data_IF_174291104183
#
_entry.id   IF_174291104183
#
_cell.length_a   1.000
_cell.length_b   1.000
_cell.length_c   1.000
_cell.angle_alpha   90.00
_cell.angle_beta   90.00
_cell.angle_gamma   90.00
#
_symmetry.space_group_name_H-M   'P 1'
#
loop_
_entity.id
_entity.type
_entity.pdbx_description
1 polymer ?
#
# COMPACT_ATOMS: atom_id res chain seq x y z
N UNK A 1 33.75 1.23 9.53
CA UNK A 1 33.07 2.59 9.37
C UNK A 1 31.85 2.58 8.68
N UNK A 2 30.74 1.90 8.47
CA UNK A 2 30.14 1.95 7.29
C UNK A 2 29.06 3.34 7.49
N UNK A 3 29.57 3.60 6.29
CA UNK A 3 29.46 5.11 6.15
C UNK A 3 27.62 4.95 5.55
N UNK A 4 26.78 5.70 6.69
CA UNK A 4 25.50 5.85 5.97
C UNK A 4 25.13 6.78 4.66
N UNK A 5 25.18 5.75 3.45
CA UNK A 5 24.91 6.61 2.21
C UNK A 5 23.54 7.70 2.41
N UNK A 6 24.59 8.71 1.64
CA UNK A 6 23.19 10.11 1.55
C UNK A 6 21.95 9.65 1.41
N UNK A 7 20.61 10.17 1.65
CA UNK A 7 19.70 9.90 2.39
C UNK A 7 18.91 10.23 1.01
N UNK A 8 17.81 9.48 0.34
CA UNK A 8 17.14 9.98 -1.04
C UNK A 8 16.49 11.29 -0.67
N UNK A 9 16.45 12.14 -1.54
CA UNK A 9 16.12 13.67 -1.65
C UNK A 9 14.23 13.22 -1.84
N UNK A 10 13.24 14.22 -1.75
CA UNK A 10 11.68 14.05 -1.73
C UNK A 10 12.10 14.03 -3.27
N UNK A 11 12.61 14.54 -4.68
CA UNK A 11 12.49 14.88 -5.84
C UNK A 11 13.04 13.51 -6.43
N UNK A 12 13.91 12.65 -5.48
CA UNK A 12 15.17 11.11 -5.66
C UNK A 12 13.84 10.08 -5.54
N UNK A 13 13.02 10.61 -4.20
CA UNK A 13 11.70 9.57 -3.94
C UNK A 13 10.56 9.23 -4.90
N UNK A 14 10.43 10.50 -5.76
CA UNK A 14 9.19 10.37 -6.50
C UNK A 14 9.93 10.17 -7.82
N UNK A 15 10.77 10.16 -8.25
CA UNK A 15 11.51 9.58 -9.41
C UNK A 15 11.64 8.25 -9.64
N UNK A 16 12.16 7.58 -7.95
CA UNK A 16 12.09 6.11 -8.05
C UNK A 16 10.66 5.26 -8.00
N UNK A 17 10.09 6.63 -7.02
CA UNK A 17 8.31 5.67 -7.54
C UNK A 17 7.93 5.63 -8.58
N UNK A 18 8.39 6.46 -9.77
CA UNK A 18 7.90 6.78 -11.29
C UNK A 18 8.66 5.64 -11.65
N UNK A 19 9.68 5.18 -11.79
CA UNK A 19 10.91 4.35 -12.11
C UNK A 19 10.06 2.62 -11.90
N UNK A 20 9.93 2.83 -10.07
CA UNK A 20 9.08 1.52 -9.47
C UNK A 20 7.32 1.01 -10.11
N UNK A 21 6.67 2.13 -10.90
CA UNK A 21 5.42 1.64 -11.31
C UNK A 21 5.82 1.08 -12.87
N UNK A 22 6.70 1.65 -13.72
CA UNK A 22 6.61 1.69 -14.65
C UNK A 22 7.34 0.28 -14.69
N UNK A 23 8.24 -0.06 -14.14
CA UNK A 23 8.87 -1.73 -14.37
C UNK A 23 7.56 -2.64 -13.63
N UNK A 24 6.77 -1.89 -12.79
CA UNK A 24 6.12 -3.00 -12.19
C UNK A 24 4.82 -3.00 -12.95
N UNK A 25 4.53 -2.16 -13.80
CA UNK A 25 2.74 -1.85 -14.75
C UNK A 25 3.24 -2.48 -15.97
N UNK A 26 4.97 -2.89 -16.54
CA UNK A 26 5.22 -3.48 -17.71
C UNK A 26 4.75 -4.97 -17.93
N UNK A 27 3.70 -4.87 -18.99
CA UNK A 27 3.25 -6.36 -19.15
C UNK A 27 4.47 -7.63 -19.75
N UNK A 28 5.49 -7.11 -20.29
CA UNK A 28 6.04 -8.17 -20.64
C UNK A 28 7.27 -8.17 -19.31
N UNK A 29 7.43 -7.90 -18.36
CA UNK A 29 7.84 -8.58 -16.85
C UNK A 29 6.94 -9.25 -16.42
N UNK A 30 5.76 -9.88 -16.62
CA UNK A 30 4.87 -10.57 -15.92
C UNK A 30 5.75 -12.32 -16.26
N UNK A 31 6.40 -12.69 -17.33
CA UNK A 31 6.64 -13.99 -17.50
C UNK A 31 7.93 -14.54 -16.87
N UNK A 32 8.93 -13.75 -16.13
CA UNK A 32 10.14 -14.07 -16.11
C UNK A 32 11.16 -13.15 -15.87
N UNK A 33 10.66 -12.23 -14.34
CA UNK A 33 12.04 -12.13 -13.64
C UNK A 33 12.62 -12.55 -11.96
N UNK A 34 13.43 -13.25 -11.65
CA UNK A 34 14.37 -12.70 -10.88
C UNK A 34 14.11 -11.44 -10.43
N UNK A 35 14.39 -11.41 -8.67
CA UNK A 35 13.87 -10.04 -8.38
C UNK A 35 15.19 -9.26 -8.58
N UNK A 36 16.91 -9.23 -8.98
CA UNK A 36 17.59 -8.74 -9.16
C UNK A 36 17.11 -7.68 -10.51
N UNK A 37 16.90 -8.49 -11.23
CA UNK A 37 16.41 -7.66 -12.56
C UNK A 37 15.45 -7.04 -12.89
N UNK A 38 14.58 -7.39 -11.71
CA UNK A 38 13.48 -5.79 -11.74
C UNK A 38 14.17 -4.54 -11.18
N UNK A 39 15.04 -5.06 -9.90
CA UNK A 39 15.55 -3.51 -9.54
C UNK A 39 16.85 -2.83 -10.53
N UNK A 40 17.52 -4.03 -11.22
CA UNK A 40 18.25 -3.28 -12.11
C UNK A 40 17.34 -2.49 -13.25
N UNK A 41 15.96 -3.14 -13.81
CA UNK A 41 15.27 -2.44 -14.78
C UNK A 41 14.93 -0.76 -14.03
N UNK A 42 14.69 -0.94 -12.85
CA UNK A 42 14.20 0.42 -11.85
C UNK A 42 15.51 0.92 -11.79
N UNK A 43 16.31 0.75 -11.82
CA UNK A 43 17.85 1.74 -11.05
C UNK A 43 18.21 2.38 -12.89
N UNK A 44 17.62 1.90 -14.03
CA UNK A 44 18.49 1.95 -15.60
C UNK A 44 17.36 3.21 -15.35
N UNK A 45 15.93 3.38 -14.89
CA UNK A 45 14.95 4.26 -15.38
C UNK A 45 15.40 5.55 -14.84
N UNK A 46 15.47 5.00 -13.42
CA UNK A 46 15.71 5.92 -12.56
C UNK A 46 17.51 7.27 -12.63
N UNK A 47 18.28 5.90 -13.40
CA UNK A 47 19.47 7.29 -13.44
C UNK A 47 19.10 7.42 -14.78
N UNK A 48 18.64 7.36 -15.77
CA UNK A 48 18.16 8.15 -16.97
C UNK A 48 17.48 9.42 -16.56
N UNK A 49 17.28 10.05 -15.81
CA UNK A 49 16.46 11.18 -15.23
C UNK A 49 17.89 12.01 -14.27
N UNK A 50 18.60 11.40 -13.90
CA UNK A 50 19.63 12.52 -13.19
C UNK A 50 20.89 12.54 -14.22
N UNK A 51 21.75 13.10 -13.39
CA UNK A 51 23.13 13.78 -14.14
C UNK A 51 23.80 12.65 -13.79
N UNK A 52 23.58 12.03 -12.48
CA UNK A 52 25.02 11.29 -11.93
C UNK A 52 24.05 9.51 -11.69
N UNK A 53 25.11 8.59 -11.55
CA UNK A 53 24.65 7.40 -11.26
C UNK A 53 24.50 6.87 -9.94
N UNK A 54 23.12 6.19 -9.57
CA UNK A 54 22.93 6.32 -8.29
C UNK A 54 22.88 4.76 -7.97
N UNK A 55 23.75 3.60 -7.27
CA UNK A 55 23.13 2.49 -6.94
C UNK A 55 21.78 2.69 -6.52
N UNK A 56 20.75 2.30 -6.86
CA UNK A 56 19.52 1.83 -6.14
C UNK A 56 19.65 0.58 -4.85
N UNK A 57 19.29 1.15 -3.95
CA UNK A 57 19.30 0.21 -2.74
C UNK A 57 17.98 -0.20 -2.32
N UNK A 58 17.66 -1.51 -2.98
CA UNK A 58 16.40 -2.47 -2.93
C UNK A 58 16.57 -2.31 -1.66
N UNK A 59 16.97 -2.31 -0.51
CA UNK A 59 16.47 -1.67 0.93
C UNK A 59 15.95 -0.62 1.35
N UNK A 60 16.53 0.33 0.84
CA UNK A 60 15.79 1.83 1.02
C UNK A 60 14.38 1.96 0.37
N UNK A 61 13.89 1.28 -0.84
CA UNK A 61 12.70 1.38 -1.22
C UNK A 61 11.90 -0.09 -0.26
N UNK A 62 12.06 -0.90 0.08
CA UNK A 62 11.45 -2.02 0.72
C UNK A 62 11.25 -1.56 2.30
N UNK A 63 12.61 -1.05 2.54
CA UNK A 63 11.97 -0.52 4.47
C UNK A 63 11.66 1.00 4.24
N UNK A 64 11.86 1.94 3.75
CA UNK A 64 11.40 3.66 3.71
C UNK A 64 10.33 3.75 2.82
N UNK A 65 9.81 3.45 1.40
CA UNK A 65 9.02 4.23 1.14
C UNK A 65 7.94 3.02 0.81
N UNK A 66 8.16 1.72 0.51
CA UNK A 66 6.73 0.62 0.64
C UNK A 66 5.91 0.54 1.22
N UNK A 67 7.35 0.49 2.38
CA UNK A 67 6.63 -0.17 4.09
C UNK A 67 5.73 1.02 4.43
N UNK A 68 6.55 2.06 4.46
CA UNK A 68 5.88 3.83 5.36
C UNK A 68 4.21 4.00 4.37
N UNK A 69 4.63 3.61 2.50
CA UNK A 69 3.52 3.97 1.74
C UNK A 69 2.38 3.25 1.83
N UNK A 70 2.83 1.36 1.97
CA UNK A 70 1.60 0.43 2.49
C UNK A 70 0.93 0.70 3.78
N UNK A 71 1.92 0.73 4.93
CA UNK A 71 0.97 0.95 5.96
C UNK A 71 0.16 2.49 6.21
N UNK A 72 0.30 3.25 5.49
CA UNK A 72 -0.17 4.54 5.29
C UNK A 72 -1.95 4.16 4.22
N UNK A 73 -1.35 3.61 3.15
CA UNK A 73 -2.81 2.89 2.46
C UNK A 73 -3.14 2.30 3.44
N UNK A 74 -3.00 0.91 4.05
CA UNK A 74 -3.87 0.49 4.77
C UNK A 74 -4.37 1.15 6.16
N UNK A 75 -4.06 2.22 6.36
CA UNK A 75 -4.82 3.62 7.29
C UNK A 75 -6.03 4.18 6.51
N UNK A 76 -5.62 4.97 5.44
CA UNK A 76 -6.41 5.25 4.23
C UNK A 76 -7.46 4.28 3.80
N UNK A 77 -7.57 3.17 4.02
CA UNK A 77 -8.48 2.55 3.21
C UNK A 77 -9.56 2.43 4.23
N UNK A 78 -9.05 2.20 6.09
CA UNK A 78 -9.93 1.96 7.13
C UNK A 78 -10.97 3.79 7.45
N UNK A 79 -10.11 4.91 7.02
CA UNK A 79 -10.54 6.30 7.28
C UNK A 79 -11.94 5.96 6.19
N UNK A 80 -11.89 5.56 4.79
CA UNK A 80 -12.88 5.98 3.72
C UNK A 80 -13.98 4.92 3.84
N UNK A 81 -13.15 3.55 4.57
CA UNK A 81 -14.64 2.45 4.50
C UNK A 81 -15.47 2.67 5.95
N UNK A 82 -14.64 3.15 6.72
CA UNK A 82 -16.10 3.44 7.82
C UNK A 82 -16.17 4.92 8.24
N UNK A 83 -16.47 5.84 7.47
CA UNK A 83 -16.46 6.99 7.55
C UNK A 83 -17.95 7.49 8.41
N UNK A 84 -17.79 8.49 9.85
CA UNK A 84 -18.86 9.15 10.57
C UNK A 84 -19.75 9.63 9.37
N UNK A 85 -20.55 9.86 10.01
CA UNK A 85 -22.08 10.54 9.14
C UNK A 85 -21.21 11.75 8.94
N UNK A 86 -21.35 12.41 7.37
CA UNK A 86 -21.24 13.99 7.28
C UNK A 86 -20.04 13.87 6.88
N UNK A 87 -18.62 12.93 6.77
CA UNK A 87 -17.58 13.73 6.56
C UNK A 87 -16.93 13.51 5.22
N UNK A 88 -15.93 14.13 4.45
CA UNK A 88 -15.51 14.62 3.38
C UNK A 88 -14.59 14.12 3.34
N UNK A 89 -13.58 14.10 1.58
CA UNK A 89 -12.69 13.37 1.73
C UNK A 89 -11.14 14.19 2.36
N UNK A 90 -11.42 15.74 3.18
CA UNK A 90 -10.52 16.08 4.25
C UNK A 90 -10.36 15.54 5.34
N UNK A 91 -11.45 15.03 5.45
CA UNK A 91 -11.58 13.75 7.15
C UNK A 91 -11.16 12.81 7.05
N UNK A 92 -11.02 12.13 5.73
CA UNK A 92 -10.28 10.78 5.30
C UNK A 92 -8.69 10.79 5.51
N UNK A 93 -8.07 12.08 4.93
CA UNK A 93 -7.14 12.31 5.31
C UNK A 93 -6.73 12.32 7.20
N UNK A 94 -6.78 13.49 6.94
CA UNK A 94 -6.76 13.51 9.16
C UNK A 94 -7.40 12.24 9.72
N UNK A 95 -7.92 11.27 9.29
CA UNK A 95 -8.32 9.99 9.92
C UNK A 95 -7.27 8.99 9.45
N UNK A 96 -6.92 9.13 8.15
CA UNK A 96 -5.80 8.10 7.92
C UNK A 96 -4.65 8.14 8.48
N UNK A 97 -4.04 9.99 8.72
CA UNK A 97 -2.78 10.24 9.32
C UNK A 97 -2.82 9.66 10.92
N UNK A 98 -3.93 9.81 11.92
CA UNK A 98 -4.01 9.59 13.19
C UNK A 98 -4.09 7.65 13.06
N UNK A 99 -4.96 7.51 12.48
CA UNK A 99 -4.46 5.59 12.41
C UNK A 99 -3.32 5.33 11.89
N UNK A 100 -2.44 6.06 11.32
CA UNK A 100 -1.13 5.62 10.88
C UNK A 100 -0.03 5.93 11.83
N UNK A 101 -0.42 7.15 12.79
CA UNK A 101 0.80 7.51 13.61
C UNK A 101 0.37 6.33 14.88
N UNK A 102 -0.65 5.82 15.07
CA UNK A 102 -1.10 4.55 15.84
C UNK A 102 -0.58 3.24 15.67
N UNK A 103 0.02 3.36 14.50
CA UNK A 103 0.36 1.22 13.33
C UNK A 103 2.14 2.34 13.57
N UNK A 104 2.47 3.45 13.42
CA UNK A 104 3.83 3.24 13.17
C UNK A 104 4.51 3.53 14.23
N UNK A 105 4.44 3.39 15.44
CA UNK A 105 5.16 3.56 16.72
C UNK A 105 5.21 5.37 17.16
N UNK A 106 3.79 6.14 17.18
CA UNK A 106 3.75 7.35 16.88
C UNK A 106 4.60 8.08 15.82
N UNK A 107 5.34 7.72 14.74
CA UNK A 107 5.94 8.31 13.77
C UNK A 107 4.83 9.26 13.36
N UNK A 108 5.31 10.96 12.77
CA UNK A 108 4.29 10.73 11.43
C UNK A 108 4.88 10.37 10.11
N UNK A 109 4.08 10.53 9.01
CA UNK A 109 3.90 10.03 8.28
C UNK A 109 4.36 11.33 7.01
N UNK A 110 5.46 10.72 6.32
CA UNK A 110 6.16 12.17 5.54
C UNK A 110 6.40 12.00 4.34
N UNK A 111 5.69 10.63 3.52
CA UNK A 111 6.14 10.45 2.09
C UNK A 111 4.32 10.74 1.40
N UNK A 112 3.80 11.80 1.57
CA UNK A 112 3.03 12.25 0.55
C UNK A 112 3.05 12.23 -0.39
N UNK A 113 4.09 13.16 -0.95
CA UNK A 113 4.36 12.55 -2.99
C UNK A 113 4.54 11.72 -3.44
N UNK A 114 5.39 10.21 -2.71
CA UNK A 114 5.69 9.08 -3.06
C UNK A 114 4.07 8.56 -2.63
N UNK A 115 3.39 8.20 -2.08
CA UNK A 115 1.91 8.00 -1.79
C UNK A 115 0.81 8.56 -2.81
N UNK A 116 0.84 9.96 -3.24
CA UNK A 116 0.28 10.30 -4.42
C UNK A 116 0.41 9.70 -5.79
N UNK A 117 1.84 9.18 -5.86
CA UNK A 117 1.88 8.83 -7.30
C UNK A 117 2.05 7.12 -6.90
N UNK A 118 2.22 6.70 -5.92
CA UNK A 118 1.46 5.46 -5.88
C UNK A 118 0.44 4.53 -5.59
N UNK A 119 -0.38 5.25 -5.23
CA UNK A 119 -2.14 5.04 -4.13
C UNK A 119 -3.05 4.30 -5.18
N UNK A 120 -2.62 4.62 -6.63
CA UNK A 120 -3.53 3.95 -7.49
C UNK A 120 -2.69 3.27 -8.35
N UNK A 121 -1.66 2.50 -7.90
CA UNK A 121 -0.96 0.96 -8.70
C UNK A 121 -1.86 -0.01 -8.22
N UNK A 122 -2.11 -1.25 -8.56
CA UNK A 122 -2.60 -2.47 -8.19
C UNK A 122 -2.70 -3.51 -6.85
N UNK A 123 -1.71 -2.72 -6.44
CA UNK A 123 -1.08 -2.99 -5.07
C UNK A 123 -1.03 -2.45 -3.86
N UNK A 124 -1.81 -0.76 -4.41
CA UNK A 124 -2.03 0.08 -2.99
C UNK A 124 -3.42 0.40 -3.72
N UNK A 125 -3.71 -0.07 -4.97
CA UNK A 125 -5.38 0.31 -5.33
C UNK A 125 -6.17 -0.12 -3.80
N UNK A 126 -7.48 1.10 -3.74
CA UNK A 126 -8.46 1.11 -2.66
C UNK A 126 -9.16 0.25 -3.86
N UNK A 127 -9.24 -0.52 -4.04
CA UNK A 127 -10.11 -1.21 -5.07
C UNK A 127 -10.76 -2.10 -3.89
N UNK A 128 -12.30 -1.64 -3.96
CA UNK A 128 -13.39 -2.29 -3.38
C UNK A 128 -13.14 -3.47 -3.70
N UNK A 129 -12.65 -4.66 -2.61
CA UNK A 129 -13.16 -6.31 -3.34
C UNK A 129 -14.65 -6.10 -3.03
N UNK A 130 -15.44 -6.68 -3.70
CA UNK A 130 -16.73 -6.95 -3.65
C UNK A 130 -17.11 -8.09 -2.12
N UNK A 131 -18.16 -6.85 -1.04
CA UNK A 131 -18.25 -7.41 0.19
C UNK A 131 -18.97 -8.90 -0.50
N UNK A 132 -18.44 -9.99 -0.03
CA UNK A 132 -19.09 -11.26 0.23
C UNK A 132 -20.43 -10.75 1.00
N UNK A 133 -21.61 -11.15 0.83
CA UNK A 133 -22.99 -11.05 1.26
C UNK A 133 -22.77 -11.65 2.63
N UNK A 134 -22.60 -11.34 3.66
CA UNK A 134 -22.66 -12.18 4.76
C UNK A 134 -23.56 -13.04 4.65
N UNK A 135 -23.68 -14.70 4.98
CA UNK A 135 -24.24 -15.68 4.88
C UNK A 135 -25.16 -15.47 6.40
N UNK A 136 -25.83 -14.69 6.29
CA UNK A 136 -26.82 -14.59 7.74
C UNK A 136 -26.94 -16.28 8.74
N UNK A 137 -26.83 -16.48 9.85
CA UNK A 137 -26.80 -17.45 10.76
C UNK A 137 -28.40 -17.78 10.61
N UNK A 138 -28.61 -18.61 10.27
CA UNK A 138 -30.37 -18.70 10.21
C UNK A 138 -30.76 -19.85 11.65
N UNK A 139 -31.32 -19.27 12.43
CA UNK A 139 -31.63 -18.95 13.77
C UNK A 139 -32.07 -20.60 14.42
N UNK A 140 -32.20 -21.00 15.11
CA UNK A 140 -32.02 -22.24 15.99
C UNK A 140 -33.96 -22.19 15.94
N UNK A 141 -34.97 -22.95 15.61
CA UNK A 141 -36.07 -23.53 15.93
C UNK A 141 -36.42 -25.03 16.67
N UNK A 142 -36.62 -25.25 17.62
CA UNK A 142 -36.76 -26.39 18.57
C UNK A 142 -38.12 -26.85 17.95
N UNK A 143 -37.93 -28.22 17.56
CA UNK A 143 -39.00 -28.90 17.38
C UNK A 143 -39.83 -29.26 18.60
N UNK A 144 -41.52 -29.73 18.82
CA UNK A 144 -41.69 -29.71 19.59
C UNK A 144 -41.55 -32.16 19.74
N UNK A 145 -42.05 -32.01 21.06
CA UNK A 145 -42.52 -33.57 20.98
C UNK A 145 -43.92 -33.97 21.46
N UNK A 146 -44.00 -35.08 20.70
CA UNK A 146 -45.10 -36.35 20.86
C UNK A 146 -45.29 -37.39 19.96
N UNK A 147 -45.21 -38.58 20.17
CA UNK A 147 -45.41 -39.25 20.37
C UNK A 147 -46.83 -40.09 19.40
N UNK A 148 -46.40 -41.37 18.48
CA UNK A 148 -47.37 -42.30 18.70
C UNK A 148 -46.65 -43.42 17.76
N UNK A 149 -46.87 -45.25 18.71
CA UNK A 149 -47.69 -45.85 18.54
C UNK A 149 -47.40 -46.71 17.53
N UNK A 150 -47.60 -47.71 17.85
CA UNK A 150 -48.17 -49.13 17.54
C UNK A 150 -46.75 -50.51 16.95
#
# INVERSE_FOLDING_TARGET
>A
MTSKGRNYLPAEQETLCRAWLQVSLDPIVGNDQKSSNFYDKVAEIFNKEHEYVRFLNSIHWRDTIQKQVSLFCGAYKKAVHNPPSGTNGIDHMRTALELYKLRSKKSAFRLHHCWLILKDAPKWSVAMEPQEAGSEPASVTLAPVSAMAS
#
